data_IF_016480340690
#
_entry.id   IF_016480340690
#
_cell.length_a   1.000
_cell.length_b   1.000
_cell.length_c   1.000
_cell.angle_alpha   90.00
_cell.angle_beta   90.00
_cell.angle_gamma   90.00
#
_symmetry.space_group_name_H-M   'P 1'
#
loop_
_entity.id
_entity.type
_entity.pdbx_description
1 polymer ?
#
# COMPACT_ATOMS: atom_id res chain seq x y z
N UNK A 1 17.28 -7.45 4.42
CA UNK A 1 16.96 -5.76 3.62
C UNK A 1 18.41 -5.04 4.08
N UNK A 2 18.88 -5.01 2.83
CA UNK A 2 20.31 -3.99 2.59
C UNK A 2 20.20 -2.73 1.91
N UNK A 3 20.85 -1.68 2.11
CA UNK A 3 21.16 -0.39 1.40
C UNK A 3 22.25 -0.52 0.65
N UNK A 4 21.71 0.79 -0.19
CA UNK A 4 22.53 0.61 -1.37
C UNK A 4 22.16 2.32 -1.86
N UNK A 5 23.36 2.71 -2.78
CA UNK A 5 23.17 4.03 -2.78
C UNK A 5 22.71 4.53 -4.64
N UNK A 6 21.56 5.37 -4.90
CA UNK A 6 21.52 6.04 -6.05
C UNK A 6 22.07 5.78 -7.50
N UNK A 7 23.41 5.77 -7.15
CA UNK A 7 24.93 5.52 -8.10
C UNK A 7 24.87 4.03 -8.69
N UNK A 8 24.57 3.43 -7.74
CA UNK A 8 25.24 1.70 -7.54
C UNK A 8 23.73 1.13 -8.30
N UNK A 9 22.40 1.70 -7.73
CA UNK A 9 21.14 1.29 -8.80
C UNK A 9 21.75 1.46 -9.85
N UNK A 10 22.00 2.96 -10.59
CA UNK A 10 21.79 3.46 -12.11
C UNK A 10 23.22 2.60 -12.63
N UNK A 11 24.12 2.08 -12.08
CA UNK A 11 24.96 1.32 -13.06
C UNK A 11 24.57 -0.10 -13.41
N UNK A 12 23.66 -0.82 -12.51
CA UNK A 12 23.30 -2.33 -12.64
C UNK A 12 21.69 -2.41 -11.87
N UNK A 13 20.80 -1.97 -12.68
CA UNK A 13 19.33 -1.87 -11.92
C UNK A 13 18.76 -3.29 -12.17
N UNK A 14 19.26 -3.99 -13.29
CA UNK A 14 18.19 -5.48 -12.97
C UNK A 14 19.16 -6.55 -11.99
N UNK A 15 19.95 -5.80 -11.99
CA UNK A 15 20.81 -7.20 -10.35
C UNK A 15 20.32 -6.96 -9.21
N UNK A 16 19.41 -5.30 -9.01
CA UNK A 16 18.77 -5.18 -7.66
C UNK A 16 17.79 -5.55 -7.97
N UNK A 17 17.30 -5.54 -8.89
CA UNK A 17 15.64 -6.15 -9.09
C UNK A 17 15.65 -7.47 -8.81
N UNK A 18 16.60 -8.19 -9.29
CA UNK A 18 16.95 -9.94 -9.40
C UNK A 18 16.86 -9.97 -7.75
N UNK A 19 17.54 -9.21 -7.12
CA UNK A 19 17.93 -9.39 -5.55
C UNK A 19 16.80 -9.05 -5.04
N UNK A 20 15.93 -8.02 -4.94
CA UNK A 20 14.89 -7.82 -3.92
C UNK A 20 13.86 -8.60 -4.41
N UNK A 21 14.11 -8.99 -5.97
CA UNK A 21 12.83 -10.17 -6.10
C UNK A 21 13.06 -11.82 -5.18
N UNK A 22 14.24 -12.10 -5.18
CA UNK A 22 15.13 -13.40 -4.76
C UNK A 22 15.27 -13.48 -3.11
N UNK A 23 15.97 -12.22 -2.52
CA UNK A 23 16.96 -12.45 -1.13
C UNK A 23 16.47 -11.62 -0.27
N UNK A 24 15.97 -10.12 -0.50
CA UNK A 24 16.50 -8.71 0.51
C UNK A 24 15.56 -7.87 -0.36
N UNK A 25 14.96 -7.40 0.74
CA UNK A 25 13.89 -5.56 0.29
C UNK A 25 15.20 -5.10 0.56
N UNK A 26 15.40 -3.80 -0.52
CA UNK A 26 16.00 -2.44 -0.71
C UNK A 26 16.19 -1.12 -0.50
N UNK A 27 16.78 -0.83 0.31
CA UNK A 27 16.54 0.59 0.67
C UNK A 27 17.70 1.69 0.31
N UNK A 28 17.29 2.34 -1.28
CA UNK A 28 17.94 3.01 -2.16
C UNK A 28 18.22 4.41 -1.30
N UNK A 29 19.20 4.77 -1.42
CA UNK A 29 20.19 6.05 -0.74
C UNK A 29 20.35 7.31 -1.57
N UNK A 30 20.18 8.53 -0.87
CA UNK A 30 20.75 9.84 -2.06
C UNK A 30 21.84 10.35 -0.63
N UNK A 31 22.72 11.05 -0.82
CA UNK A 31 23.41 11.41 0.24
C UNK A 31 23.38 10.97 1.52
N UNK A 32 23.32 9.55 1.48
CA UNK A 32 23.31 9.11 2.49
C UNK A 32 22.23 8.88 3.63
N UNK A 33 20.89 9.22 2.78
CA UNK A 33 19.98 9.41 3.78
C UNK A 33 18.64 8.54 2.58
N UNK A 34 18.02 7.29 3.30
CA UNK A 34 16.50 6.98 2.30
C UNK A 34 16.12 7.58 1.78
N UNK A 35 15.65 7.48 0.20
CA UNK A 35 15.29 7.88 -0.90
C UNK A 35 13.87 7.25 -1.70
N UNK A 36 14.39 5.81 -1.50
CA UNK A 36 13.34 5.05 -2.12
C UNK A 36 13.92 3.57 -1.47
N UNK A 37 12.51 2.71 -1.54
CA UNK A 37 12.29 1.50 -1.65
C UNK A 37 12.37 0.64 -2.93
N UNK A 38 13.03 -0.70 -3.27
CA UNK A 38 12.56 -1.62 -4.10
C UNK A 38 12.66 -2.63 -3.49
N UNK A 39 11.12 -3.36 -3.72
CA UNK A 39 10.41 -4.57 -2.72
C UNK A 39 9.94 -5.47 -3.81
N UNK A 40 10.32 -6.64 -3.67
CA UNK A 40 9.60 -7.30 -4.37
C UNK A 40 7.38 -7.10 -4.21
N UNK A 41 6.70 -7.25 -5.18
CA UNK A 41 5.23 -7.49 -4.91
C UNK A 41 4.69 -7.95 -5.52
N UNK A 42 3.81 -9.02 -5.04
CA UNK A 42 2.71 -9.98 -5.62
C UNK A 42 1.13 -8.63 -6.54
N UNK A 43 0.54 -9.38 -7.01
CA UNK A 43 -0.66 -8.95 -7.40
C UNK A 43 -1.77 -8.36 -6.40
N UNK A 44 -2.04 -8.95 -5.44
CA UNK A 44 -2.42 -8.94 -3.96
C UNK A 44 -1.97 -7.35 -3.09
N UNK A 45 -0.77 -7.84 -2.99
CA UNK A 45 -0.03 -6.65 -2.48
C UNK A 45 -0.09 -5.06 -2.86
N UNK A 46 0.15 -5.29 -4.51
CA UNK A 46 0.03 -4.32 -5.59
C UNK A 46 -1.44 -3.62 -4.95
N UNK A 47 -2.79 -4.21 -5.68
CA UNK A 47 -4.15 -4.19 -5.22
C UNK A 47 -4.30 -3.23 -3.68
N UNK A 48 -3.75 -3.79 -2.53
CA UNK A 48 -3.26 -3.08 -1.51
C UNK A 48 -3.27 -2.39 -1.10
N UNK A 49 -1.72 -1.95 -1.82
CA UNK A 49 -0.95 -0.83 -1.91
C UNK A 49 -1.82 0.57 -2.42
N UNK A 50 -2.16 -0.05 -3.58
CA UNK A 50 -3.28 1.14 -4.21
C UNK A 50 -4.17 1.47 -3.79
N UNK A 51 -5.37 0.75 -3.46
CA UNK A 51 -6.30 0.81 -2.70
C UNK A 51 -6.22 1.99 -1.20
N UNK A 52 -5.10 1.52 -0.53
CA UNK A 52 -4.66 2.32 0.97
C UNK A 52 -4.32 3.72 0.20
N UNK A 53 -3.56 3.73 -0.77
CA UNK A 53 -2.68 4.84 -1.20
C UNK A 53 -3.26 6.41 -1.87
N UNK A 54 -4.07 5.41 -2.41
CA UNK A 54 -4.63 5.95 -3.74
C UNK A 54 -6.26 6.73 -3.36
N UNK A 55 -6.92 5.98 -2.31
CA UNK A 55 -8.70 6.27 -2.29
C UNK A 55 -8.89 6.50 -1.11
N UNK A 56 -7.69 7.16 -0.20
CA UNK A 56 -7.77 7.54 1.12
C UNK A 56 -8.16 6.34 1.74
N UNK A 57 -8.96 5.03 1.49
CA UNK A 57 -9.66 3.86 2.12
C UNK A 57 -9.03 3.57 3.61
N UNK A 58 -8.03 4.24 3.55
CA UNK A 58 -7.65 4.51 5.24
C UNK A 58 -8.51 5.29 6.21
N UNK A 59 -8.59 6.36 5.31
CA UNK A 59 -9.69 7.63 6.03
C UNK A 59 -10.75 6.86 6.43
N UNK A 60 -11.66 6.36 5.12
CA UNK A 60 -12.81 5.86 5.23
C UNK A 60 -12.90 4.17 6.30
N UNK A 61 -11.84 3.74 6.31
CA UNK A 61 -11.91 2.57 7.03
C UNK A 61 -11.95 3.01 8.40
N UNK A 62 -11.33 4.03 8.48
CA UNK A 62 -11.18 4.84 10.54
C UNK A 62 -12.57 5.19 10.82
N UNK A 63 -13.50 5.83 9.18
CA UNK A 63 -14.40 6.78 9.68
C UNK A 63 -15.56 5.30 10.06
N UNK A 64 -15.37 4.22 9.01
CA UNK A 64 -16.69 3.47 9.15
C UNK A 64 -16.31 2.34 10.37
N UNK A 65 -15.01 2.40 11.32
CA UNK A 65 -14.59 1.76 11.88
C UNK A 65 -15.21 2.37 13.87
N UNK A 66 -15.03 3.95 13.19
CA UNK A 66 -15.58 5.10 14.95
C UNK A 66 -17.40 5.06 14.54
N UNK A 67 -17.90 5.08 13.51
CA UNK A 67 -19.38 4.55 13.05
C UNK A 67 -19.98 3.28 13.89
N UNK A 68 -18.85 1.89 13.54
CA UNK A 68 -19.38 0.94 14.01
C UNK A 68 -19.41 0.41 15.64
N UNK A 69 -18.07 1.77 16.49
CA UNK A 69 -18.16 1.44 17.32
C UNK A 69 -18.86 2.22 17.92
N UNK A 70 -19.54 3.53 17.67
CA UNK A 70 -20.47 4.38 17.92
C UNK A 70 -22.11 3.33 18.01
N UNK A 71 -22.21 2.48 17.16
CA UNK A 71 -23.19 1.80 16.79
C UNK A 71 -23.97 2.79 15.54
N UNK A 72 -23.29 3.72 14.81
CA UNK A 72 -23.56 4.11 14.28
C UNK A 72 -23.92 3.24 12.49
N UNK A 73 -25.01 2.13 12.48
CA UNK A 73 -24.27 1.02 11.66
C UNK A 73 -26.16 0.96 11.20
N UNK A 74 -25.77 0.68 9.93
CA UNK A 74 -27.70 0.17 9.26
C UNK A 74 -27.48 -1.12 8.84
N UNK A 75 -28.91 -2.07 8.71
CA UNK A 75 -29.19 -2.99 8.53
C UNK A 75 -29.20 -3.46 7.15
N UNK A 76 -28.58 -4.28 6.26
CA UNK A 76 -28.07 -4.35 5.05
C UNK A 76 -29.51 -4.29 4.42
N UNK A 77 -30.67 -4.93 4.58
CA UNK A 77 -31.87 -4.85 4.04
C UNK A 77 -32.67 -3.59 4.41
N UNK A 78 -32.24 -3.03 5.18
CA UNK A 78 -33.21 -1.64 5.06
C UNK A 78 -32.50 -0.58 4.54
N UNK A 79 -31.10 -0.86 4.28
CA UNK A 79 -30.46 0.25 3.09
C UNK A 79 -30.98 -0.26 1.98
N UNK A 80 -30.90 -1.92 1.51
CA UNK A 80 -31.01 -1.77 -0.05
C UNK A 80 -32.68 -1.43 0.21
N UNK A 81 -33.24 -1.67 0.54
CA UNK A 81 -34.81 -0.85 0.78
C UNK A 81 -34.82 0.57 0.45
N UNK A 82 -33.94 1.24 1.24
CA UNK A 82 -34.26 2.49 0.79
C UNK A 82 -33.57 2.98 -0.40
N UNK A 83 -32.65 2.07 -1.15
CA UNK A 83 -31.86 2.73 -2.55
C UNK A 83 -33.01 2.31 -3.66
N UNK A 84 -33.69 0.95 -3.55
CA UNK A 84 -34.61 0.80 -4.32
C UNK A 84 -36.08 1.40 -4.63
N UNK A 85 -36.15 2.18 -3.30
CA UNK A 85 -37.36 3.18 -3.64
C UNK A 85 -36.95 4.88 -3.46
N UNK A 86 -35.94 5.14 -3.87
CA UNK A 86 -35.34 6.34 -4.55
C UNK A 86 -34.95 6.10 -6.31
#
# INVERSE_FOLDING_TARGET
MKFINIRELSRSPSKYVKLANEKDDIVITRNGHPYALLLKIDDDELEDFILAKHFDLENDFETAKQEHLSGKTTNIHDMINNIENR
#
